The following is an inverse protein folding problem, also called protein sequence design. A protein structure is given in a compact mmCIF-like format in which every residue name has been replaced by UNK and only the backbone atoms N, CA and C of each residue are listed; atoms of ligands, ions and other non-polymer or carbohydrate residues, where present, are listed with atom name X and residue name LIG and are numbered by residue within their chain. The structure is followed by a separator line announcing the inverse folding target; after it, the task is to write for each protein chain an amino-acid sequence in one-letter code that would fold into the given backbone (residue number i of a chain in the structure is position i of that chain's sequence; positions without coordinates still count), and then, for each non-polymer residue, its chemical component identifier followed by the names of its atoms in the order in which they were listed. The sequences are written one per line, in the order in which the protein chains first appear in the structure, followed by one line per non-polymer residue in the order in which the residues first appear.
data_IF_135247948256
#
_entry.id   IF_135247948256
#
_cell.length_a   1.000
_cell.length_b   1.000
_cell.length_c   1.000
_cell.angle_alpha   90.00
_cell.angle_beta   90.00
_cell.angle_gamma   90.00
#
_symmetry.space_group_name_H-M   'P 1'
#
loop_
_entity.id
_entity.type
_entity.pdbx_description
1 polymer ?
#
# COMPACT_ATOMS: atom_id res chain seq x y z
N UNK A 1 -4.96 -3.46 -11.12
CA UNK A 1 -5.57 -2.29 -10.44
C UNK A 1 -6.24 -1.17 -10.73
N UNK A 2 -6.08 -0.69 -12.21
CA UNK A 2 -7.05 1.03 -12.10
C UNK A 2 -8.47 0.15 -12.38
N UNK A 3 -8.49 -1.02 -12.84
CA UNK A 3 -10.23 -1.29 -12.82
C UNK A 3 -11.03 -0.99 -11.50
N UNK A 4 -10.39 -2.14 -10.33
CA UNK A 4 -11.26 -2.64 -9.20
C UNK A 4 -11.39 -1.06 -8.54
N UNK A 5 -10.07 0.24 -8.70
CA UNK A 5 -9.94 1.39 -8.21
C UNK A 5 -11.03 1.96 -8.30
N UNK A 6 -11.23 2.14 -10.20
CA UNK A 6 -12.20 3.10 -10.40
C UNK A 6 -14.09 3.16 -9.85
N UNK A 7 -13.54 1.50 -10.16
CA UNK A 7 -15.33 1.14 -9.42
C UNK A 7 -15.39 1.22 -7.79
N UNK A 8 -14.14 1.07 -7.09
CA UNK A 8 -14.84 1.54 -5.64
C UNK A 8 -14.26 3.06 -5.42
N UNK A 9 -13.77 4.15 -6.06
CA UNK A 9 -13.55 5.38 -5.85
C UNK A 9 -15.02 5.48 -5.19
N UNK A 10 -14.64 6.09 -3.87
CA UNK A 10 -15.58 6.74 -3.22
C UNK A 10 -15.74 8.16 -2.01
N UNK A 11 -14.43 8.65 -2.19
CA UNK A 11 -13.90 9.95 -1.97
C UNK A 11 -13.54 11.21 -2.48
N UNK A 12 -14.66 12.05 -2.64
CA UNK A 12 -15.06 12.94 -3.43
C UNK A 12 -13.91 14.41 -2.45
N UNK A 13 -14.06 13.98 -1.43
CA UNK A 13 -14.27 15.49 -0.78
C UNK A 13 -12.78 14.80 0.34
N UNK A 14 -12.19 16.11 0.66
CA UNK A 14 -11.13 15.65 1.81
C UNK A 14 -11.14 17.27 2.49
N UNK A 15 -11.09 17.31 4.11
CA UNK A 15 -11.34 18.29 4.88
C UNK A 15 -12.31 19.43 4.91
N UNK A 16 -13.81 18.69 4.08
CA UNK A 16 -14.50 19.00 3.90
C UNK A 16 -14.57 20.20 2.57
N UNK A 17 -13.47 19.96 1.49
CA UNK A 17 -13.45 20.42 0.13
C UNK A 17 -13.51 19.52 -1.03
N UNK A 18 -13.96 19.91 -1.75
CA UNK A 18 -14.05 19.29 -3.43
C UNK A 18 -12.32 19.09 -3.95
N UNK A 19 -12.56 17.98 -4.03
CA UNK A 19 -10.72 18.10 -4.53
C UNK A 19 -10.47 17.56 -5.71
N UNK A 20 -11.60 17.41 -6.89
CA UNK A 20 -11.90 17.18 -7.97
C UNK A 20 -11.03 16.03 -8.82
N UNK A 21 -11.18 14.92 -7.84
CA UNK A 21 -10.70 13.34 -7.87
C UNK A 21 -11.98 12.55 -7.59
N UNK A 22 -12.79 11.65 -8.15
CA UNK A 22 -13.87 10.84 -7.49
C UNK A 22 -13.02 9.83 -6.63
N UNK A 23 -11.69 9.47 -6.12
CA UNK A 23 -11.13 8.67 -5.17
C UNK A 23 -9.87 9.34 -4.85
N UNK A 24 -9.84 10.75 -3.84
CA UNK A 24 -8.81 11.11 -3.32
C UNK A 24 -7.74 10.62 -2.27
N UNK A 25 -8.87 9.14 -1.47
CA UNK A 25 -8.19 8.46 -0.63
C UNK A 25 -6.76 7.87 -1.13
N UNK A 26 -6.28 7.28 -2.62
CA UNK A 26 -4.86 7.09 -2.91
C UNK A 26 -3.66 8.17 -2.74
N UNK A 27 -3.96 8.93 -3.03
CA UNK A 27 -3.48 10.51 -2.83
C UNK A 27 -2.45 11.18 -1.70
N UNK A 28 -3.46 10.72 -0.75
CA UNK A 28 -2.62 11.13 0.98
C UNK A 28 -2.58 9.80 1.11
N UNK A 29 -2.33 8.76 0.73
CA UNK A 29 -1.20 7.87 0.76
C UNK A 29 0.14 7.78 0.35
N UNK A 30 0.21 8.29 -0.92
CA UNK A 30 0.88 8.27 -1.66
C UNK A 30 2.10 8.90 -1.39
N UNK A 31 2.01 10.05 -0.37
CA UNK A 31 3.23 10.62 0.14
C UNK A 31 3.69 9.79 1.20
N UNK A 32 3.16 9.30 1.74
CA UNK A 32 4.09 8.01 2.72
C UNK A 32 5.03 6.93 2.47
N UNK A 33 5.73 6.36 3.14
CA UNK A 33 6.94 5.81 2.57
C UNK A 33 5.96 4.66 2.74
N UNK A 34 6.63 3.77 1.87
CA UNK A 34 5.98 2.42 1.74
C UNK A 34 4.83 2.12 1.24
N UNK A 35 4.35 2.99 0.57
CA UNK A 35 3.13 2.81 0.07
C UNK A 35 2.94 2.33 -1.30
N UNK A 36 1.81 1.96 -2.02
CA UNK A 36 1.61 2.01 -3.61
C UNK A 36 1.82 0.23 -3.80
N UNK A 37 2.81 0.05 -5.33
CA UNK A 37 2.59 -1.67 -5.52
C UNK A 37 4.54 -2.03 -5.69
N UNK A 38 4.49 -3.13 -4.57
CA UNK A 38 6.33 -3.61 -4.48
C UNK A 38 6.46 -3.66 -6.30
N UNK A 39 7.57 -4.19 -5.93
CA UNK A 39 8.17 -4.52 -7.11
C UNK A 39 8.18 -5.92 -7.00
N UNK A 40 8.00 -6.93 -8.70
CA UNK A 40 7.72 -8.36 -8.45
C UNK A 40 8.65 -9.14 -7.62
N UNK A 41 7.45 -10.12 -6.99
CA UNK A 41 8.78 -11.01 -6.12
C UNK A 41 8.75 -12.21 -7.00
N UNK A 42 9.12 -13.25 -7.33
CA UNK A 42 9.62 -14.46 -8.23
C UNK A 42 8.75 -15.26 -6.93
N UNK A 43 9.40 -15.55 -5.64
CA UNK A 43 8.69 -16.43 -4.41
C UNK A 43 8.56 -15.71 -3.56
N UNK A 44 7.72 -16.70 -2.46
CA UNK A 44 7.82 -16.35 -1.23
C UNK A 44 8.64 -16.10 -0.52
N UNK A 45 10.00 -16.89 -0.55
CA UNK A 45 11.20 -16.56 -0.09
C UNK A 45 11.75 -15.39 0.32
N UNK A 46 11.87 -14.66 -1.37
CA UNK A 46 12.06 -13.56 -1.84
C UNK A 46 11.34 -12.10 -0.60
N UNK A 47 9.81 -12.94 -0.85
CA UNK A 47 9.16 -11.57 -0.12
C UNK A 47 9.11 -11.44 1.61
N UNK A 48 10.12 -12.60 1.57
CA UNK A 48 9.99 -13.17 3.55
C UNK A 48 11.45 -12.43 3.68
N UNK A 49 12.62 -12.68 2.57
CA UNK A 49 14.32 -12.06 2.81
C UNK A 49 13.95 -10.43 2.80
N UNK A 50 12.48 -9.84 1.85
CA UNK A 50 12.84 -8.34 2.01
C UNK A 50 12.19 -8.08 3.21
N UNK A 51 11.32 -8.45 4.13
CA UNK A 51 10.70 -8.02 5.11
C UNK A 51 11.58 -8.36 6.22
N UNK A 52 12.29 -9.37 6.09
CA UNK A 52 13.44 -9.33 7.11
C UNK A 52 14.81 -8.73 6.81
N UNK A 53 14.71 -7.95 5.54
CA UNK A 53 15.61 -6.95 5.70
C UNK A 53 15.27 -5.62 6.33
N UNK A 54 13.92 -5.10 5.88
CA UNK A 54 13.16 -4.29 6.12
C UNK A 54 13.23 -4.40 7.96
N UNK A 55 12.53 -5.07 8.66
CA UNK A 55 12.84 -4.96 10.15
C UNK A 55 14.29 -5.55 10.90
N UNK A 56 14.95 -5.75 10.05
CA UNK A 56 16.81 -5.72 10.66
C UNK A 56 16.79 -4.31 10.52
N UNK A 57 16.76 -3.72 9.57
CA UNK A 57 17.25 -2.11 8.83
C UNK A 57 15.76 -1.22 10.18
N UNK A 58 15.19 -1.46 11.02
CA UNK A 58 14.56 -1.13 11.96
C UNK A 58 13.59 -0.20 11.38
N UNK A 59 13.27 -0.26 10.10
CA UNK A 59 12.03 0.13 9.33
C UNK A 59 10.65 -0.23 9.45
N UNK A 60 11.08 -1.85 9.95
CA UNK A 60 9.20 -1.77 10.24
C UNK A 60 9.25 -3.20 11.13
N UNK A 61 8.16 -2.88 12.20
CA UNK A 61 7.87 -3.73 12.79
C UNK A 61 7.71 -5.52 12.18
N UNK A 62 6.77 -5.30 11.92
CA UNK A 62 6.71 -6.92 10.92
C UNK A 62 5.73 -6.57 9.17
N UNK A 63 5.54 -7.15 8.37
CA UNK A 63 4.69 -7.11 7.33
C UNK A 63 3.56 -6.20 7.04
N UNK A 64 2.72 -6.46 7.94
CA UNK A 64 1.74 -5.50 8.16
C UNK A 64 1.77 -3.71 7.92
N UNK A 65 3.11 -3.18 8.43
CA UNK A 65 3.63 -2.12 8.46
C UNK A 65 3.76 -1.75 6.57
N UNK A 66 3.90 -2.72 5.54
CA UNK A 66 3.39 -2.38 4.75
C UNK A 66 2.50 -2.49 3.78
N UNK A 67 2.40 -0.61 3.50
CA UNK A 67 0.76 -0.38 3.18
C UNK A 67 0.67 -0.48 1.67
N UNK A 68 0.95 -1.44 1.20
CA UNK A 68 0.85 -1.58 -0.45
C UNK A 68 -0.50 -1.43 -0.38
N UNK A 69 -1.42 -1.60 -2.20
CA UNK A 69 -2.04 -1.38 -2.47
C UNK A 69 -2.95 -3.23 -2.82
N UNK A 70 -2.03 -4.18 -2.32
CA UNK A 70 -2.24 -5.48 -2.83
C UNK A 70 -0.83 -5.87 -1.63
N UNK A 71 -0.92 -7.16 -0.20
CA UNK A 71 0.02 -7.52 0.31
C UNK A 71 -0.14 -9.23 0.58
N UNK A 72 0.62 -9.86 0.69
CA UNK A 72 0.52 -11.19 1.40
C UNK A 72 0.17 -10.78 2.79
N UNK A 73 -1.19 -12.04 2.75
CA UNK A 73 -1.43 -12.16 4.45
C UNK A 73 -0.37 -12.58 4.74
N UNK A 74 -0.63 -12.45 6.37
CA UNK A 74 0.92 -12.94 7.31
C UNK A 74 0.28 -14.09 8.12
N UNK A 75 -1.25 -14.14 8.46
CA UNK A 75 -1.68 -15.17 8.88
C UNK A 75 -2.38 -16.31 8.43
N UNK A 76 -2.54 -15.80 7.28
CA UNK A 76 -2.80 -17.61 6.07
C UNK A 76 -2.07 -17.36 4.84
#
# INVERSE_FOLDING_TARGET
MPALLALSVSSPFWQGRDTGLCGYRLSVFGEMPRTGLPDPFSSAAEFERYVAVMQAAGAIEDASFLWWHLRPSIRY
#
